data_IF_405529550696
#
_entry.id   IF_405529550696
#
_cell.length_a   1.000
_cell.length_b   1.000
_cell.length_c   1.000
_cell.angle_alpha   90.00
_cell.angle_beta   90.00
_cell.angle_gamma   90.00
#
_symmetry.space_group_name_H-M   'P 1'
#
loop_
_entity.id
_entity.type
_entity.pdbx_description
1 polymer ?
#
# COMPACT_ATOMS: atom_id res chain seq x y z
N UNK A 1 -2.10 13.22 8.50
CA UNK A 1 -1.23 13.34 9.37
C UNK A 1 -0.37 13.79 9.27
N UNK A 2 0.77 14.42 9.98
CA UNK A 2 1.57 15.05 9.49
C UNK A 2 2.86 14.66 8.79
N UNK A 3 3.56 15.60 8.13
CA UNK A 3 4.13 15.17 6.89
C UNK A 3 4.00 14.09 5.91
N UNK A 4 3.17 13.73 5.85
CA UNK A 4 2.49 12.70 4.80
C UNK A 4 1.60 13.38 3.64
N UNK A 5 2.33 13.35 2.36
CA UNK A 5 1.77 14.03 1.40
C UNK A 5 1.29 13.17 0.07
N UNK A 6 1.13 13.39 -0.57
CA UNK A 6 0.51 12.23 -1.98
C UNK A 6 1.77 11.72 -2.46
N UNK A 7 3.11 12.48 -2.65
CA UNK A 7 4.10 12.42 -3.17
C UNK A 7 4.98 10.66 -1.87
N UNK A 8 4.53 10.89 -0.87
CA UNK A 8 5.11 10.40 0.47
C UNK A 8 4.15 8.40 0.02
N UNK A 9 2.55 9.11 -0.23
CA UNK A 9 1.79 7.77 -0.61
C UNK A 9 3.01 7.02 -2.04
N UNK A 10 2.69 7.76 -3.10
CA UNK A 10 3.29 7.31 -4.42
C UNK A 10 4.99 6.62 -3.93
N UNK A 11 5.75 7.38 -3.50
CA UNK A 11 6.99 6.72 -2.74
C UNK A 11 6.98 5.36 -1.96
N UNK A 12 5.94 5.47 -1.09
CA UNK A 12 5.74 4.28 -0.42
C UNK A 12 5.00 2.88 -1.48
N UNK A 13 4.18 3.20 -2.31
CA UNK A 13 3.60 2.34 -3.03
C UNK A 13 5.27 1.77 -3.87
N UNK A 14 5.72 2.65 -4.89
CA UNK A 14 6.89 2.96 -5.57
C UNK A 14 8.34 1.32 -4.89
N UNK A 15 8.26 1.65 -3.49
CA UNK A 15 9.04 0.46 -2.56
C UNK A 15 8.69 -0.59 -2.11
N UNK A 16 7.24 -0.10 -1.32
CA UNK A 16 6.49 -1.41 -1.13
C UNK A 16 5.71 -2.11 -1.70
N UNK A 17 5.17 -1.72 -2.53
CA UNK A 17 4.20 -2.85 -3.23
C UNK A 17 5.49 -3.47 -4.88
N UNK A 18 6.74 -3.48 -4.56
CA UNK A 18 7.49 -4.64 -5.38
C UNK A 18 7.00 -6.14 -5.16
N UNK A 19 7.07 -6.68 -6.56
CA UNK A 19 6.34 -7.95 -6.45
C UNK A 19 4.86 -8.15 -6.08
N UNK A 20 4.35 -7.13 -5.92
CA UNK A 20 2.72 -7.69 -5.69
C UNK A 20 1.74 -7.94 -7.25
N UNK A 21 1.00 -8.71 -7.44
CA UNK A 21 0.42 -9.40 -8.30
C UNK A 21 -0.55 -8.79 -8.90
N UNK A 22 -1.80 -8.55 -7.56
CA UNK A 22 -2.70 -7.92 -7.90
C UNK A 22 -3.12 -6.55 -7.10
N UNK A 23 -3.71 -5.77 -7.75
CA UNK A 23 -4.29 -4.41 -7.23
C UNK A 23 -5.59 -4.45 -7.47
N UNK A 24 -5.57 -3.94 -6.14
CA UNK A 24 -7.52 -3.39 -6.19
C UNK A 24 -7.56 -2.04 -5.64
N UNK A 25 -7.95 -1.24 -6.46
CA UNK A 25 -8.37 0.09 -6.42
C UNK A 25 -9.64 0.24 -6.02
N UNK A 26 -9.62 0.77 -5.13
CA UNK A 26 -11.22 1.42 -4.36
C UNK A 26 -11.22 3.10 -3.79
N UNK A 27 -12.47 3.73 -4.55
CA UNK A 27 -12.60 4.97 -4.21
C UNK A 27 -13.97 4.78 -2.99
N UNK A 28 -14.01 5.84 -2.44
CA UNK A 28 -15.16 5.85 -1.38
C UNK A 28 -16.47 6.71 -1.92
N UNK A 29 -17.42 6.57 -2.75
CA UNK A 29 -17.96 7.29 -3.83
C UNK A 29 -19.10 8.24 -2.35
N UNK A 30 -18.85 9.39 -2.92
CA UNK A 30 -19.53 10.61 -2.01
C UNK A 30 -19.47 10.27 -0.39
N UNK A 31 -18.05 10.08 0.07
CA UNK A 31 -17.47 10.01 0.89
C UNK A 31 -18.02 11.12 1.96
N UNK A 32 -17.52 12.49 1.51
CA UNK A 32 -17.92 14.00 2.40
C UNK A 32 -19.55 13.52 2.65
N UNK A 33 -20.25 13.10 1.60
CA UNK A 33 -21.69 13.62 2.35
C UNK A 33 -22.42 12.42 2.81
N UNK A 34 -21.96 11.72 2.61
CA UNK A 34 -22.30 9.97 3.30
C UNK A 34 -21.53 9.80 4.78
N UNK A 35 -20.46 10.93 5.11
CA UNK A 35 -20.02 10.72 7.03
C UNK A 35 -21.33 10.68 8.23
N UNK A 36 -21.36 9.65 8.49
CA UNK A 36 -22.65 9.69 9.30
C UNK A 36 -22.35 10.16 11.00
N UNK A 37 -22.73 11.61 10.99
CA UNK A 37 -22.08 12.07 12.36
C UNK A 37 -22.39 12.03 13.76
N UNK A 38 -22.69 11.03 14.13
CA UNK A 38 -23.47 10.13 15.04
C UNK A 38 -22.06 9.36 15.46
N UNK A 39 -21.86 8.35 14.54
CA UNK A 39 -20.33 7.82 14.01
C UNK A 39 -19.03 8.22 14.71
N UNK A 40 -18.81 9.94 13.44
CA UNK A 40 -17.66 10.62 13.65
C UNK A 40 -18.17 10.78 15.24
N UNK A 41 -19.05 11.76 15.66
CA UNK A 41 -18.57 12.19 16.82
C UNK A 41 -18.12 10.85 18.09
N UNK A 42 -18.76 10.09 18.09
CA UNK A 42 -18.59 9.20 19.07
C UNK A 42 -17.10 8.61 18.79
N UNK A 43 -15.98 8.67 17.58
CA UNK A 43 -14.77 8.26 17.16
C UNK A 43 -14.22 9.38 17.93
N UNK A 44 -14.70 10.49 18.13
CA UNK A 44 -14.16 11.66 18.69
C UNK A 44 -13.88 11.54 20.41
N UNK A 45 -15.37 11.17 20.55
CA UNK A 45 -15.06 10.69 22.16
C UNK A 45 -14.19 10.18 22.69
N UNK A 46 -13.73 9.15 22.14
CA UNK A 46 -12.67 8.15 22.26
C UNK A 46 -11.35 8.85 22.61
N UNK A 47 -11.03 10.06 21.99
CA UNK A 47 -10.22 10.90 22.45
C UNK A 47 -9.87 12.04 23.48
N UNK A 48 -11.49 12.83 23.14
CA UNK A 48 -12.18 13.44 23.85
C UNK A 48 -13.15 13.63 24.81
N UNK A 49 -12.56 14.15 25.57
CA UNK A 49 -13.57 13.94 26.88
C UNK A 49 -14.77 15.09 27.16
N UNK A 50 -14.22 16.17 26.38
CA UNK A 50 -14.91 17.74 26.73
C UNK A 50 -16.08 17.78 25.77
N UNK A 51 -17.37 17.18 26.73
CA UNK A 51 -18.45 17.20 25.98
C UNK A 51 -19.25 18.44 24.97
N UNK A 52 -18.55 19.68 26.32
CA UNK A 52 -18.67 21.20 25.11
C UNK A 52 -18.26 21.19 23.99
N UNK A 53 -16.92 20.70 23.41
CA UNK A 53 -16.59 20.64 22.56
C UNK A 53 -17.06 19.85 21.25
N UNK A 54 -17.62 18.58 21.85
CA UNK A 54 -18.05 17.37 21.12
C UNK A 54 -19.18 17.92 20.64
N UNK A 55 -20.37 18.74 21.61
CA UNK A 55 -21.48 19.82 20.92
C UNK A 55 -21.02 20.57 20.22
N UNK A 56 -20.25 21.61 20.10
CA UNK A 56 -19.71 22.37 19.25
C UNK A 56 -19.25 21.91 17.94
N UNK A 57 -18.55 20.60 17.79
CA UNK A 57 -18.62 20.00 16.51
C UNK A 57 -19.81 19.54 15.76
N UNK A 58 -20.98 18.62 16.48
CA UNK A 58 -22.16 18.62 16.16
C UNK A 58 -22.92 19.76 15.44
N UNK A 59 -22.50 20.89 16.32
CA UNK A 59 -23.30 22.33 15.82
C UNK A 59 -22.63 22.89 14.29
N UNK A 60 -21.82 22.31 14.46
CA UNK A 60 -20.98 22.79 12.99
C UNK A 60 -21.16 21.62 11.63
N UNK A 61 -21.74 20.28 12.37
CA UNK A 61 -21.92 19.57 11.58
C UNK A 61 -23.50 19.50 10.50
N UNK A 62 -24.41 20.08 11.53
CA UNK A 62 -25.58 20.51 11.10
C UNK A 62 -26.28 21.99 10.54
N UNK A 63 -24.99 22.67 10.57
CA UNK A 63 -24.95 24.00 10.43
C UNK A 63 -25.44 24.16 8.61
N UNK A 64 -25.34 23.11 7.73
CA UNK A 64 -25.52 23.09 6.95
C UNK A 64 -24.28 24.43 5.98
N UNK A 65 -24.69 24.49 4.83
CA UNK A 65 -23.71 25.56 4.20
C UNK A 65 -24.70 25.87 3.14
N UNK A 66 -24.16 27.17 2.65
CA UNK A 66 -24.58 28.23 1.42
C UNK A 66 -24.02 27.69 0.20
N UNK A 67 -25.10 27.37 -1.13
CA UNK A 67 -24.03 27.68 -2.54
C UNK A 67 -24.96 28.04 -3.39
N UNK A 68 -23.85 29.10 -3.91
CA UNK A 68 -25.06 29.56 -5.24
C UNK A 68 -26.20 30.56 -4.23
N UNK A 69 -25.87 31.23 -2.97
CA UNK A 69 -26.94 31.66 -2.33
C UNK A 69 -27.69 30.99 -1.50
N UNK A 70 -27.84 29.91 -1.79
CA UNK A 70 -29.01 29.51 -1.40
C UNK A 70 -28.31 28.39 -0.07
N UNK A 71 -29.15 28.38 0.89
CA UNK A 71 -28.81 27.58 2.22
C UNK A 71 -29.30 25.99 1.78
N UNK A 72 -28.46 25.45 2.08
CA UNK A 72 -28.57 23.46 2.12
C UNK A 72 -28.31 23.07 3.19
N UNK A 73 -29.05 22.25 3.77
CA UNK A 73 -29.40 21.96 5.40
C UNK A 73 -28.76 20.48 5.04
N UNK A 74 -27.16 20.13 6.35
CA UNK A 74 -26.73 18.86 6.52
C UNK A 74 -27.41 17.49 7.55
N UNK A 75 -27.94 16.68 6.63
CA UNK A 75 -28.26 16.22 7.71
C UNK A 75 -27.29 14.59 7.66
N UNK A 76 -26.47 14.57 6.90
CA UNK A 76 -25.13 14.00 6.62
C UNK A 76 -24.03 14.36 6.18
N UNK A 77 -23.14 14.09 6.44
CA UNK A 77 -21.69 14.20 5.63
C UNK A 77 -21.48 15.55 6.12
N UNK A 78 -19.96 15.79 5.34
CA UNK A 78 -19.15 17.39 5.75
C UNK A 78 -18.76 18.49 4.70
N UNK A 79 -19.46 19.19 4.61
CA UNK A 79 -19.56 20.21 3.21
C UNK A 79 -17.95 20.31 2.77
N UNK A 80 -17.90 20.33 1.30
CA UNK A 80 -16.68 20.17 0.76
C UNK A 80 -16.56 21.60 0.20
N UNK A 81 -15.28 21.30 0.59
CA UNK A 81 -14.47 23.09 1.14
C UNK A 81 -14.47 23.43 2.32
N UNK A 82 -15.06 22.91 3.37
CA UNK A 82 -15.35 23.23 4.40
C UNK A 82 -13.92 22.55 5.01
N UNK A 83 -13.12 23.89 5.46
CA UNK A 83 -11.24 23.84 6.36
C UNK A 83 -10.90 22.58 7.42
N UNK A 84 -12.56 22.45 8.04
CA UNK A 84 -12.36 21.20 9.04
C UNK A 84 -12.45 19.81 8.43
N UNK A 85 -13.27 19.59 7.69
CA UNK A 85 -13.72 18.60 6.71
C UNK A 85 -12.53 17.75 6.61
N UNK A 86 -11.47 17.89 5.62
CA UNK A 86 -10.78 17.27 5.93
C UNK A 86 -10.12 16.09 7.04
N UNK A 87 -9.79 16.64 7.95
CA UNK A 87 -9.56 16.55 9.62
C UNK A 87 -10.78 15.70 9.91
N UNK A 88 -12.04 15.59 9.75
CA UNK A 88 -12.92 14.93 10.73
C UNK A 88 -12.97 13.46 9.39
N UNK A 89 -13.02 13.65 8.38
CA UNK A 89 -13.06 12.65 7.05
C UNK A 89 -12.02 11.67 7.28
N UNK A 90 -10.48 12.25 7.74
CA UNK A 90 -9.09 11.42 8.22
C UNK A 90 -9.56 10.71 9.70
N UNK A 91 -10.05 11.55 10.39
CA UNK A 91 -10.67 11.29 11.70
C UNK A 91 -11.45 9.66 11.41
N UNK A 92 -12.57 9.80 10.63
CA UNK A 92 -14.04 8.59 10.55
C UNK A 92 -12.82 7.99 9.67
N UNK A 93 -11.90 8.02 8.58
CA UNK A 93 -11.00 6.86 8.03
C UNK A 93 -10.23 5.86 8.85
N UNK A 94 -9.81 6.67 9.89
CA UNK A 94 -8.83 6.12 10.85
C UNK A 94 -9.83 4.56 11.35
N UNK A 95 -10.53 4.24 11.33
CA UNK A 95 -11.36 3.06 11.68
C UNK A 95 -11.36 2.32 10.62
N UNK A 96 -11.55 2.95 8.85
CA UNK A 96 -11.04 1.75 8.47
C UNK A 96 -9.95 1.25 8.18
N UNK A 97 -8.45 2.36 8.58
CA UNK A 97 -7.10 2.11 8.23
C UNK A 97 -6.90 0.93 9.57
N UNK A 98 -7.49 0.77 10.80
CA UNK A 98 -7.30 0.18 11.38
C UNK A 98 -7.92 -1.31 11.43
N UNK A 99 -8.93 -1.40 10.90
CA UNK A 99 -9.65 -2.61 10.47
C UNK A 99 -8.34 -3.60 9.25
N UNK A 100 -8.46 -2.69 7.96
CA UNK A 100 -7.56 -3.14 6.76
C UNK A 100 -6.50 -3.31 7.57
N UNK A 101 -5.46 -3.05 8.70
CA UNK A 101 -4.19 -3.26 9.23
C UNK A 101 -4.65 -4.56 9.98
N UNK A 102 -5.36 -4.53 10.63
CA UNK A 102 -5.95 -5.60 11.59
C UNK A 102 -5.80 -6.86 10.41
N UNK A 103 -6.80 -6.80 9.56
CA UNK A 103 -7.18 -7.78 7.98
C UNK A 103 -5.42 -8.36 7.65
N UNK A 104 -4.82 -7.29 7.51
CA UNK A 104 -3.29 -7.68 6.68
C UNK A 104 -2.56 -8.56 7.76
N UNK A 105 -2.82 -7.94 9.06
CA UNK A 105 -2.06 -9.25 10.13
C UNK A 105 -2.45 -10.68 9.96
N UNK A 106 -3.81 -10.95 9.65
CA UNK A 106 -4.19 -12.17 9.58
C UNK A 106 -3.97 -12.71 8.14
N UNK A 107 -3.85 -12.13 7.10
CA UNK A 107 -3.65 -12.24 6.01
C UNK A 107 -2.57 -13.57 5.88
N UNK A 108 -1.62 -11.72 6.13
CA UNK A 108 -0.17 -12.17 5.86
C UNK A 108 0.45 -14.04 6.53
N UNK A 109 0.76 -14.33 5.42
CA UNK A 109 1.39 -16.07 5.75
C UNK A 109 2.84 -16.10 5.26
N UNK A 110 3.71 -17.00 5.93
CA UNK A 110 4.94 -17.11 5.86
C UNK A 110 6.09 -16.06 6.09
N UNK A 111 7.25 -16.61 5.74
CA UNK A 111 8.36 -15.09 5.85
C UNK A 111 8.69 -14.73 4.52
N UNK A 112 9.10 -16.18 3.41
CA UNK A 112 10.18 -15.99 2.25
C UNK A 112 9.12 -16.72 1.38
N UNK A 113 9.35 -16.10 0.15
CA UNK A 113 8.57 -17.11 -0.81
C UNK A 113 9.46 -18.36 -1.04
N UNK A 114 8.96 -19.41 -1.67
CA UNK A 114 9.69 -20.64 -2.18
C UNK A 114 10.68 -20.16 -3.39
N UNK A 115 11.81 -20.70 -2.91
CA UNK A 115 12.80 -20.42 -4.10
C UNK A 115 12.70 -21.68 -5.38
N UNK A 116 12.67 -21.40 -6.39
CA UNK A 116 12.98 -22.04 -7.76
C UNK A 116 14.28 -22.59 -7.45
N UNK A 117 14.58 -24.13 -7.41
CA UNK A 117 15.33 -24.62 -7.38
C UNK A 117 16.35 -24.66 -8.74
N UNK A 118 15.84 -24.24 -10.10
CA UNK A 118 16.36 -24.20 -11.17
C UNK A 118 17.17 -22.51 -11.11
N UNK A 119 16.58 -21.99 -10.67
CA UNK A 119 17.08 -20.75 -10.99
C UNK A 119 18.34 -20.55 -9.68
N UNK A 120 17.91 -21.06 -8.83
CA UNK A 120 19.24 -20.92 -7.96
C UNK A 120 20.71 -21.73 -8.04
N UNK A 121 20.22 -23.18 -8.75
CA UNK A 121 21.65 -23.80 -9.38
C UNK A 121 21.96 -23.34 -10.29
N UNK A 122 21.44 -22.76 -11.54
CA UNK A 122 22.01 -21.87 -12.04
C UNK A 122 22.49 -20.32 -12.16
N UNK A 123 22.02 -20.02 -10.72
CA UNK A 123 22.74 -18.56 -10.03
C UNK A 123 24.03 -19.28 -9.36
N UNK A 124 24.10 -20.34 -8.88
CA UNK A 124 24.95 -20.33 -8.59
C UNK A 124 26.50 -21.18 -9.49
N UNK A 125 25.94 -21.73 -10.62
CA UNK A 125 26.57 -21.73 -11.67
C UNK A 125 27.47 -20.53 -12.39
N UNK A 126 26.67 -19.58 -11.93
CA UNK A 126 27.08 -17.78 -12.89
C UNK A 126 28.52 -17.24 -11.91
N UNK A 127 28.02 -17.89 -10.68
CA UNK A 127 28.64 -17.32 -9.34
C UNK A 127 29.88 -18.16 -9.30
N UNK A 128 29.68 -19.08 -9.63
CA UNK A 128 31.10 -20.11 -9.67
C UNK A 128 32.19 -19.61 -11.18
N UNK A 129 31.56 -19.66 -11.86
CA UNK A 129 31.88 -18.93 -13.38
C UNK A 129 32.42 -17.49 -13.15
N UNK A 130 31.58 -16.33 -12.49
CA UNK A 130 32.56 -14.77 -12.13
C UNK A 130 33.47 -15.28 -11.07
N UNK A 131 33.67 -16.15 -10.42
CA UNK A 131 34.86 -16.36 -9.96
C UNK A 131 36.03 -16.92 -10.79
N UNK A 132 36.19 -17.37 -11.51
CA UNK A 132 36.68 -18.60 -12.38
C UNK A 132 37.33 -17.03 -13.17
N UNK A 133 36.69 -16.14 -13.33
CA UNK A 133 36.72 -15.18 -14.52
C UNK A 133 38.02 -14.12 -13.57
N UNK A 134 37.62 -13.74 -12.28
CA UNK A 134 38.57 -13.28 -11.80
C UNK A 134 39.92 -13.59 -11.66
N UNK A 135 39.91 -15.05 -10.97
CA UNK A 135 41.46 -15.57 -11.39
C UNK A 135 42.14 -15.78 -12.50
N UNK A 136 41.68 -16.39 -13.86
CA UNK A 136 42.22 -16.42 -14.92
C UNK A 136 42.74 -15.31 -15.46
N UNK A 137 43.38 -15.48 -16.33
CA UNK A 137 44.84 -15.08 -16.78
C UNK A 137 44.99 -15.15 -18.46
N UNK A 138 44.21 -16.45 -18.83
CA UNK A 138 44.67 -16.62 -20.49
C UNK A 138 43.46 -16.02 -21.09
N UNK A 139 43.84 -15.18 -21.89
CA UNK A 139 42.63 -14.34 -22.76
C UNK A 139 41.69 -15.45 -23.57
N UNK A 140 42.35 -16.44 -23.90
CA UNK A 140 41.40 -17.60 -24.73
C UNK A 140 40.39 -18.16 -23.89
N UNK A 141 40.71 -18.68 -22.18
CA UNK A 141 39.89 -19.22 -21.54
C UNK A 141 39.19 -17.81 -20.89
N UNK A 142 39.65 -17.08 -20.93
CA UNK A 142 38.54 -15.62 -20.34
C UNK A 142 37.47 -15.50 -21.16
N UNK A 143 37.25 -15.29 -22.48
CA UNK A 143 36.57 -15.37 -23.69
C UNK A 143 35.27 -16.07 -23.58
N UNK A 144 35.64 -17.30 -23.12
CA UNK A 144 34.90 -18.98 -23.46
C UNK A 144 34.35 -18.85 -21.91
N UNK A 145 34.79 -18.51 -20.95
CA UNK A 145 33.92 -18.26 -19.65
C UNK A 145 33.03 -17.22 -19.66
N UNK A 146 33.57 -15.84 -20.37
CA UNK A 146 33.07 -14.93 -20.59
C UNK A 146 31.15 -15.18 -21.25
N UNK A 147 31.39 -15.35 -22.43
CA UNK A 147 30.22 -16.18 -23.14
C UNK A 147 29.40 -17.17 -22.73
N UNK A 148 30.09 -18.31 -22.24
CA UNK A 148 29.53 -18.80 -21.20
C UNK A 148 28.95 -18.37 -19.84
N UNK A 149 29.42 -17.60 -19.57
CA UNK A 149 28.43 -16.52 -18.30
C UNK A 149 27.00 -15.70 -18.84
N UNK A 150 27.12 -15.29 -19.95
CA UNK A 150 26.50 -14.38 -20.73
C UNK A 150 25.05 -15.48 -21.34
N UNK A 151 25.58 -16.58 -21.64
CA UNK A 151 24.35 -17.30 -22.15
C UNK A 151 23.50 -18.02 -21.15
N UNK A 152 24.33 -18.36 -19.53
CA UNK A 152 23.47 -18.31 -18.49
C UNK A 152 22.81 -17.28 -18.10
N UNK A 153 23.41 -16.11 -18.23
CA UNK A 153 22.36 -14.59 -17.68
C UNK A 153 21.25 -14.52 -18.34
N UNK A 154 21.27 -15.07 -19.70
CA UNK A 154 20.11 -14.93 -20.83
C UNK A 154 19.06 -16.01 -20.23
N UNK A 155 19.58 -17.51 -20.09
CA UNK A 155 18.29 -18.03 -19.63
C UNK A 155 18.15 -17.86 -18.33
N UNK A 156 18.71 -17.36 -17.36
CA UNK A 156 18.13 -16.22 -15.98
C UNK A 156 16.76 -16.14 -15.99
N UNK A 157 17.32 -15.23 -16.93
CA UNK A 157 16.03 -13.67 -17.18
C UNK A 157 14.90 -14.72 -17.37
N UNK A 158 14.75 -15.40 -18.12
CA UNK A 158 13.41 -16.29 -18.05
C UNK A 158 13.07 -16.86 -17.16
N UNK A 159 13.14 -17.00 -15.96
CA UNK A 159 13.31 -18.01 -15.15
C UNK A 159 12.86 -17.34 -13.44
N UNK A 160 12.02 -17.44 -12.77
CA UNK A 160 11.05 -17.04 -11.97
C UNK A 160 12.08 -16.98 -10.47
N UNK A 161 12.72 -16.11 -9.90
CA UNK A 161 13.79 -16.67 -9.14
C UNK A 161 13.07 -17.45 -7.51
N UNK A 162 11.48 -16.76 -7.53
CA UNK A 162 10.65 -17.74 -6.56
C UNK A 162 9.67 -18.01 -6.91
N UNK A 163 8.91 -18.88 -6.57
CA UNK A 163 7.19 -19.38 -7.13
C UNK A 163 6.19 -18.09 -6.83
N UNK A 164 6.08 -17.68 -7.46
CA UNK A 164 4.78 -16.63 -7.69
C UNK A 164 3.66 -16.94 -7.31
N UNK A 165 2.76 -18.25 -7.09
CA UNK A 165 1.95 -19.03 -6.57
C UNK A 165 1.92 -19.54 -4.96
N UNK A 166 2.90 -19.29 -3.95
CA UNK A 166 3.25 -20.13 -3.52
C UNK A 166 2.30 -20.07 -2.14
N UNK A 167 1.23 -21.02 -1.64
CA UNK A 167 0.21 -21.12 -0.96
C UNK A 167 0.57 -21.04 0.51
N UNK A 168 1.67 -21.01 0.46
CA UNK A 168 2.75 -21.14 1.69
C UNK A 168 3.40 -19.36 2.48
N UNK A 169 3.30 -18.48 1.30
CA UNK A 169 3.79 -17.18 0.89
C UNK A 169 2.32 -16.22 0.63
N UNK A 170 1.97 -15.29 1.36
CA UNK A 170 1.02 -14.29 0.92
C UNK A 170 1.28 -12.99 1.68
N UNK A 171 0.91 -11.65 1.25
CA UNK A 171 1.33 -10.66 1.62
C UNK A 171 0.18 -9.88 1.09
N UNK A 172 -0.28 -8.65 1.83
CA UNK A 172 -1.19 -7.74 1.83
C UNK A 172 -0.44 -6.69 1.89
N UNK A 173 -0.81 -5.69 0.97
CA UNK A 173 0.20 -4.03 1.47
C UNK A 173 -1.09 -3.32 1.00
N UNK A 174 -1.32 -2.12 1.79
CA UNK A 174 -2.33 -1.39 1.74
C UNK A 174 -1.35 0.11 1.93
N UNK A 175 -2.24 1.37 1.11
CA UNK A 175 -2.59 2.84 1.12
C UNK A 175 -3.22 3.57 0.88
N UNK A 176 -3.59 4.62 1.72
CA UNK A 176 -4.76 4.92 1.36
C UNK A 176 -4.03 6.75 1.77
N UNK A 177 -4.95 7.46 0.40
CA UNK A 177 -4.66 9.15 0.21
C UNK A 177 -6.36 9.36 -0.06
N UNK A 178 -6.53 10.47 1.15
CA UNK A 178 -8.21 10.86 1.23
C UNK A 178 -9.16 9.65 1.42
N UNK A 179 -9.85 9.76 0.61
CA UNK A 179 -10.83 8.47 0.35
C UNK A 179 -10.56 7.63 -1.04
N UNK A 180 -9.37 7.61 -2.08
CA UNK A 180 -8.80 6.92 -2.59
C UNK A 180 -7.77 5.85 -1.88
N UNK A 181 -8.01 4.80 -2.17
CA UNK A 181 -6.99 3.52 -1.69
C UNK A 181 -6.80 2.58 -2.60
N UNK A 182 -5.26 2.03 -2.34
CA UNK A 182 -5.14 1.13 -3.27
C UNK A 182 -4.49 -0.41 -2.55
N UNK A 183 -4.82 -1.39 -2.60
CA UNK A 183 -4.80 -3.05 -1.86
C UNK A 183 -3.56 -3.51 -2.95
N UNK A 184 -2.25 -4.01 -2.33
CA UNK A 184 -1.66 -5.27 -3.45
C UNK A 184 -1.25 -6.01 -2.61
N UNK A 185 -1.64 -7.40 -3.43
CA UNK A 185 -1.34 -8.92 -2.96
C UNK A 185 -0.95 -9.52 -3.63
N UNK A 186 0.09 -10.11 -2.86
CA UNK A 186 1.07 -11.04 -3.44
C UNK A 186 0.74 -12.56 -3.15
N UNK A 187 0.71 -13.76 -4.04
CA UNK A 187 0.46 -14.63 -3.44
C UNK A 187 -0.72 -15.64 -3.84
N UNK A 188 -0.80 -16.53 -3.29
CA UNK A 188 -2.42 -17.04 -4.00
C UNK A 188 -3.31 -17.04 -2.99
#
# INVERSE_FOLDING_TARGET
RPYKRCHTALTHIQHQFTGTRWFIEGDIKGFFDNINHNILIDTLRERISDERFLRLVRKFLNAGYVDNWKYNRTYSGTPQGGIISPILANIYLDKFDKYINEYIERFNKGEKKRRNAVYFQKNTQAVNLRKKLKVETDPCVKAELTEKAKKLQIEMRNIPCCHDMDENYRRMKYVRYADDFIIGVIGS
#
